data_IF_593065781962
#
_entry.id   IF_593065781962
#
_cell.length_a   1.000
_cell.length_b   1.000
_cell.length_c   1.000
_cell.angle_alpha   90.00
_cell.angle_beta   90.00
_cell.angle_gamma   90.00
#
_symmetry.space_group_name_H-M   'P 1'
#
loop_
_entity.id
_entity.type
_entity.pdbx_description
1 polymer ?
#
# COMPACT_ATOMS: atom_id res chain seq x y z
N UNK A 1 42.58 -3.59 -5.78
CA UNK A 1 41.90 -2.34 -4.79
C UNK A 1 42.75 -1.35 -4.77
N UNK A 2 43.90 -1.12 -4.93
CA UNK A 2 44.48 0.57 -4.83
C UNK A 2 43.72 0.96 -6.72
N UNK A 3 44.01 0.33 -7.65
CA UNK A 3 43.44 0.96 -9.10
C UNK A 3 42.29 1.45 -9.17
N UNK A 4 41.58 0.91 -8.52
CA UNK A 4 39.45 0.87 -8.26
C UNK A 4 39.60 1.67 -7.36
N UNK A 5 40.27 2.25 -6.35
CA UNK A 5 40.29 3.50 -5.82
C UNK A 5 40.91 5.00 -6.25
N UNK A 6 41.67 4.63 -6.78
CA UNK A 6 41.86 5.29 -7.97
C UNK A 6 41.00 6.49 -8.72
N UNK A 7 40.27 4.81 -9.25
CA UNK A 7 39.32 5.64 -10.54
C UNK A 7 37.70 5.80 -9.55
N UNK A 8 37.55 5.77 -8.48
CA UNK A 8 36.37 6.58 -7.57
C UNK A 8 36.79 7.98 -6.94
N UNK A 9 36.99 9.26 -7.74
CA UNK A 9 37.07 10.12 -6.73
C UNK A 9 36.24 10.84 -6.55
N UNK A 10 36.19 11.51 -5.57
CA UNK A 10 34.94 12.09 -4.74
C UNK A 10 34.44 13.56 -5.75
N UNK A 11 33.33 13.29 -6.25
CA UNK A 11 32.44 14.08 -7.30
C UNK A 11 31.98 15.68 -5.93
N UNK A 12 32.22 16.71 -6.54
CA UNK A 12 31.10 17.74 -5.75
C UNK A 12 29.83 17.19 -5.78
N UNK A 13 29.18 17.65 -4.48
CA UNK A 13 27.78 17.53 -4.15
C UNK A 13 26.74 17.87 -5.11
N UNK A 14 27.42 18.80 -5.77
CA UNK A 14 26.16 19.74 -7.08
C UNK A 14 26.49 18.54 -8.22
N UNK A 15 27.43 17.81 -8.45
CA UNK A 15 27.51 16.93 -9.34
C UNK A 15 26.56 16.06 -9.79
N UNK A 16 26.81 15.11 -8.18
CA UNK A 16 25.65 13.98 -7.87
C UNK A 16 24.69 14.34 -7.86
N UNK A 17 23.97 15.55 -7.56
CA UNK A 17 22.88 16.52 -7.30
C UNK A 17 22.25 15.81 -9.03
N UNK A 18 23.03 16.76 -9.94
CA UNK A 18 22.67 17.16 -11.11
C UNK A 18 22.80 15.52 -11.76
N UNK A 19 23.40 14.69 -11.11
CA UNK A 19 23.12 13.03 -12.38
C UNK A 19 22.07 12.12 -11.39
N UNK A 20 22.48 12.39 -10.03
CA UNK A 20 20.89 11.53 -9.62
C UNK A 20 19.01 11.43 -10.25
N UNK A 21 19.03 12.27 -10.89
CA UNK A 21 17.61 12.55 -11.52
C UNK A 21 17.35 11.53 -12.47
N UNK A 22 18.68 11.69 -13.44
CA UNK A 22 19.05 10.93 -14.50
C UNK A 22 18.97 9.32 -14.34
N UNK A 23 20.12 9.24 -13.26
CA UNK A 23 20.11 7.69 -12.97
C UNK A 23 19.08 6.83 -12.55
N UNK A 24 18.24 7.92 -11.83
CA UNK A 24 16.76 7.36 -11.30
C UNK A 24 15.63 7.42 -12.60
N UNK A 25 16.12 7.72 -13.70
CA UNK A 25 15.20 7.83 -14.53
C UNK A 25 13.80 8.75 -14.52
N UNK A 26 14.27 9.89 -13.21
CA UNK A 26 13.16 10.95 -13.27
C UNK A 26 12.89 11.62 -13.70
N UNK A 27 11.99 11.83 -14.67
CA UNK A 27 12.00 12.94 -15.96
C UNK A 27 12.46 12.18 -17.34
N UNK A 28 12.38 10.93 -17.67
CA UNK A 28 12.71 9.71 -18.48
C UNK A 28 11.59 9.81 -19.54
N UNK A 29 11.64 9.73 -20.75
CA UNK A 29 10.41 9.28 -21.63
C UNK A 29 10.22 8.08 -21.77
N UNK A 30 10.47 7.07 -20.32
CA UNK A 30 9.77 5.82 -20.68
C UNK A 30 8.52 5.77 -21.01
N UNK A 31 7.65 4.88 -21.28
CA UNK A 31 6.54 4.25 -21.42
C UNK A 31 6.20 2.82 -21.67
N UNK A 32 4.72 2.97 -21.18
CA UNK A 32 4.22 1.27 -21.20
C UNK A 32 4.46 0.32 -20.17
N UNK A 33 3.78 -0.58 -20.04
CA UNK A 33 3.76 -1.86 -18.84
C UNK A 33 5.27 -2.16 -18.43
N UNK A 34 5.92 -2.62 -19.34
CA UNK A 34 7.31 -2.90 -19.48
C UNK A 34 8.36 -1.74 -18.74
N UNK A 35 8.00 -0.83 -19.20
CA UNK A 35 8.89 0.52 -18.35
C UNK A 35 8.37 0.69 -17.11
N UNK A 36 7.25 0.72 -16.53
CA UNK A 36 6.91 0.55 -15.64
C UNK A 36 7.25 -0.84 -14.18
N UNK A 37 7.46 -1.68 -14.68
CA UNK A 37 8.34 -3.23 -14.00
C UNK A 37 9.09 -2.72 -13.81
N UNK A 38 10.28 -2.03 -15.02
CA UNK A 38 11.20 -1.81 -14.98
C UNK A 38 11.62 -1.15 -13.78
N UNK A 39 10.57 0.31 -13.75
CA UNK A 39 10.98 1.44 -12.81
C UNK A 39 10.69 0.52 -11.23
N UNK A 40 9.33 -0.05 -11.37
CA UNK A 40 9.25 -1.05 -9.61
C UNK A 40 10.40 -1.59 -9.39
N UNK A 41 11.64 -2.62 -9.96
CA UNK A 41 12.01 -3.02 -10.08
C UNK A 41 13.24 -2.33 -9.47
N UNK A 42 13.65 -1.17 -9.43
CA UNK A 42 14.32 -0.38 -9.86
C UNK A 42 13.89 0.08 -8.04
N UNK A 43 12.92 0.66 -8.13
CA UNK A 43 12.43 0.83 -6.23
C UNK A 43 11.72 -0.61 -5.43
N UNK A 44 12.58 -1.25 -5.84
CA UNK A 44 12.38 -2.45 -5.01
C UNK A 44 12.53 -2.56 -3.65
N UNK A 45 11.60 -2.58 -2.56
CA UNK A 45 12.02 -2.81 -1.24
C UNK A 45 12.27 -1.12 -0.81
N UNK A 46 11.94 -0.25 -1.52
CA UNK A 46 11.79 0.97 -1.05
C UNK A 46 10.81 1.50 -0.05
N UNK A 47 10.72 2.07 0.67
CA UNK A 47 9.39 2.51 1.27
C UNK A 47 8.70 3.85 0.90
N UNK A 48 7.86 3.82 0.28
CA UNK A 48 7.03 4.55 -0.45
C UNK A 48 5.97 5.67 0.16
N UNK A 49 5.84 7.11 0.29
CA UNK A 49 4.19 7.57 0.81
C UNK A 49 2.99 6.97 -0.44
N UNK A 50 2.36 6.48 0.34
CA UNK A 50 0.94 5.86 -0.74
C UNK A 50 0.49 7.22 -1.65
N UNK A 51 0.26 8.45 -1.00
CA UNK A 51 -0.40 9.35 -1.37
C UNK A 51 0.60 10.07 -3.01
N UNK A 52 2.18 9.68 -2.49
CA UNK A 52 2.89 9.94 -3.63
C UNK A 52 3.51 9.03 -4.72
N UNK A 53 3.06 7.95 -4.45
CA UNK A 53 3.26 6.77 -5.34
C UNK A 53 3.01 7.26 -6.72
N UNK A 54 1.56 7.27 -6.65
CA UNK A 54 0.93 7.62 -8.22
C UNK A 54 0.73 9.04 -8.56
N UNK A 55 0.90 10.04 -7.94
CA UNK A 55 0.72 10.93 -8.26
C UNK A 55 2.16 12.36 -8.72
N UNK A 56 3.40 11.55 -7.96
CA UNK A 56 4.12 11.76 -8.28
C UNK A 56 5.80 10.85 -8.59
N UNK A 57 5.53 9.92 -7.91
CA UNK A 57 6.80 8.94 -8.46
C UNK A 57 7.18 8.02 -9.65
N UNK A 58 5.55 7.53 -9.22
CA UNK A 58 5.55 6.44 -11.19
C UNK A 58 5.49 7.72 -12.45
N UNK A 59 4.65 8.78 -11.85
CA UNK A 59 4.29 9.62 -13.56
C UNK A 59 5.56 10.34 -13.72
N UNK A 60 6.82 10.54 -12.84
CA UNK A 60 7.78 11.11 -12.88
C UNK A 60 8.84 10.27 -13.34
N UNK A 61 8.92 8.75 -13.96
CA UNK A 61 9.74 8.00 -14.65
C UNK A 61 8.70 7.08 -15.80
N UNK A 62 7.42 7.45 -15.76
CA UNK A 62 7.05 6.74 -17.18
C UNK A 62 5.86 7.81 -17.54
N UNK A 63 6.15 8.22 -18.48
CA UNK A 63 5.33 9.59 -18.92
C UNK A 63 3.46 9.48 -19.44
N UNK A 64 3.40 8.00 -19.58
CA UNK A 64 2.01 7.79 -20.07
C UNK A 64 1.00 6.79 -18.90
N UNK A 65 1.86 7.05 -17.88
CA UNK A 65 1.60 6.52 -16.47
C UNK A 65 0.01 6.65 -16.43
N UNK A 66 -0.84 5.62 -15.96
CA UNK A 66 -2.22 5.46 -15.30
C UNK A 66 -2.40 4.54 -14.89
N UNK A 67 -3.27 4.61 -13.71
CA UNK A 67 -3.59 4.00 -12.21
C UNK A 67 -3.66 2.19 -12.59
N UNK A 68 -4.43 2.09 -14.16
CA UNK A 68 -5.05 0.61 -14.28
C UNK A 68 -3.89 -0.05 -14.97
N UNK A 69 -2.10 0.29 -15.60
CA UNK A 69 -1.39 0.15 -15.70
C UNK A 69 -0.62 -0.49 -14.57
N UNK A 70 -0.74 -0.13 -13.52
CA UNK A 70 -0.39 -0.99 -11.84
C UNK A 70 -1.19 -2.07 -11.67
N UNK A 71 -2.43 -1.73 -11.80
CA UNK A 71 -3.83 -2.84 -11.39
C UNK A 71 -3.45 -4.00 -12.51
N UNK A 72 -3.17 -3.84 -13.78
CA UNK A 72 -2.88 -4.68 -14.60
C UNK A 72 -1.76 -5.61 -14.08
N UNK A 73 -0.51 -5.31 -14.37
CA UNK A 73 0.76 -5.85 -13.56
C UNK A 73 0.71 -6.52 -11.94
N UNK A 74 -0.44 -6.02 -10.91
CA UNK A 74 -0.52 -6.57 -10.07
C UNK A 74 -1.58 -8.07 -10.34
N UNK A 75 -2.70 -7.81 -10.96
CA UNK A 75 -3.82 -9.04 -11.14
C UNK A 75 -2.79 -10.24 -12.44
N UNK A 76 -1.91 -9.47 -12.85
CA UNK A 76 -1.18 -10.55 -13.51
C UNK A 76 -0.02 -11.38 -12.57
N UNK A 77 -0.05 -10.59 -11.86
CA UNK A 77 0.93 -11.44 -10.36
C UNK A 77 2.79 -10.67 -10.83
N UNK A 78 2.40 -9.90 -11.52
CA UNK A 78 4.25 -9.21 -12.28
C UNK A 78 4.55 -8.95 -10.82
N UNK A 79 3.73 -7.98 -10.27
CA UNK A 79 4.09 -6.90 -9.29
C UNK A 79 3.22 -7.33 -7.98
N UNK A 80 3.70 -7.50 -6.92
CA UNK A 80 3.61 -7.63 -5.56
C UNK A 80 3.47 -5.87 -4.88
N UNK A 81 2.78 -6.40 -3.95
CA UNK A 81 3.20 -5.15 -2.70
C UNK A 81 2.69 -4.85 -1.41
N UNK A 82 3.26 -4.38 -0.15
CA UNK A 82 2.76 -4.65 1.19
C UNK A 82 2.90 -3.11 2.13
N UNK A 83 2.04 -2.85 2.67
CA UNK A 83 2.24 -1.74 3.50
C UNK A 83 3.09 -2.15 4.94
N UNK A 84 4.01 -1.53 5.21
CA UNK A 84 4.86 -1.02 6.11
C UNK A 84 4.85 0.29 7.12
N UNK A 85 3.60 0.55 6.67
CA UNK A 85 3.11 1.04 8.78
C UNK A 85 2.39 2.10 8.11
N UNK A 86 1.33 2.30 8.51
CA UNK A 86 0.57 3.50 8.60
C UNK A 86 0.85 4.65 9.22
N UNK A 87 0.39 5.88 8.50
CA UNK A 87 0.47 7.54 8.61
C UNK A 87 -0.81 8.18 8.92
N UNK A 88 -0.75 9.35 9.48
CA UNK A 88 -2.12 9.99 9.96
C UNK A 88 -2.69 10.10 8.98
N UNK A 89 -4.47 10.36 8.79
CA UNK A 89 -5.48 10.57 8.26
C UNK A 89 -5.22 9.23 6.87
N UNK A 90 -5.02 8.08 7.16
CA UNK A 90 -5.06 7.31 6.15
C UNK A 90 -4.41 7.23 5.27
N UNK A 91 -2.98 7.72 5.31
CA UNK A 91 -2.27 7.37 4.30
C UNK A 91 -1.64 6.62 5.16
N UNK A 92 -0.22 6.11 4.13
CA UNK A 92 0.56 5.12 5.10
C UNK A 92 1.91 4.69 4.21
N UNK A 93 3.11 4.00 4.80
CA UNK A 93 4.28 3.68 3.40
C UNK A 93 3.87 2.61 2.89
N UNK A 94 4.57 1.93 1.88
CA UNK A 94 3.99 0.74 1.37
C UNK A 94 5.45 0.25 0.55
N UNK A 95 5.91 -0.77 0.09
CA UNK A 95 6.10 -1.07 -0.94
C UNK A 95 5.85 -2.09 -1.95
N UNK A 96 6.83 -1.86 -3.11
CA UNK A 96 6.79 -2.43 -4.47
C UNK A 96 7.55 -3.61 -4.84
N UNK A 97 7.59 -5.27 -5.52
CA UNK A 97 8.39 -5.39 -5.81
C UNK A 97 7.89 -6.55 -6.84
N UNK A 98 8.46 -6.78 -7.95
CA UNK A 98 8.26 -7.87 -9.08
C UNK A 98 8.09 -9.08 -8.19
N UNK A 99 7.33 -10.00 -8.53
CA UNK A 99 7.23 -10.93 -7.95
C UNK A 99 8.08 -12.07 -7.41
N UNK A 100 9.07 -12.19 -8.07
CA UNK A 100 10.10 -12.95 -8.62
C UNK A 100 11.44 -12.47 -7.49
N UNK A 101 11.11 -11.23 -6.75
CA UNK A 101 12.25 -10.23 -6.08
C UNK A 101 10.85 -10.14 -4.96
N UNK A 102 9.93 -11.08 -4.43
CA UNK A 102 9.07 -10.70 -3.30
C UNK A 102 9.95 -10.73 -1.76
N UNK A 103 10.80 -11.28 -1.89
CA UNK A 103 11.78 -11.67 -0.47
C UNK A 103 12.92 -10.25 0.07
N UNK A 104 12.06 -9.44 -0.97
CA UNK A 104 12.88 -8.13 -0.30
C UNK A 104 11.69 -7.48 0.32
N UNK A 105 10.57 -7.40 0.44
CA UNK A 105 9.77 -7.05 1.00
C UNK A 105 10.08 -7.52 2.62
N UNK A 106 9.51 -6.87 3.81
CA UNK A 106 9.81 -7.23 4.77
C UNK A 106 8.40 -8.08 5.24
N UNK A 107 8.48 -8.94 6.22
CA UNK A 107 7.64 -9.47 7.12
C UNK A 107 6.65 -8.97 7.67
N UNK A 108 5.29 -9.30 8.52
CA UNK A 108 4.78 -8.40 8.40
C UNK A 108 4.68 -7.85 10.18
N UNK A 109 4.30 -6.72 10.62
CA UNK A 109 4.53 -6.36 12.06
C UNK A 109 3.26 -6.81 12.90
N UNK A 110 3.55 -7.17 13.76
CA UNK A 110 2.42 -7.73 14.69
C UNK A 110 0.80 -6.82 14.71
N UNK A 111 -0.10 -7.35 14.62
CA UNK A 111 -1.40 -6.37 14.86
C UNK A 111 -2.05 -7.13 16.01
N UNK A 112 -2.20 -6.24 16.97
CA UNK A 112 -2.62 -6.65 18.45
C UNK A 112 -4.51 -6.84 17.75
N UNK A 113 -5.57 -7.50 18.52
CA UNK A 113 -6.47 -7.76 18.71
C UNK A 113 -7.12 -9.14 18.35
N UNK A 114 -8.55 -9.31 18.46
CA UNK A 114 -9.12 -10.85 18.26
C UNK A 114 -9.59 -10.74 16.76
N UNK A 115 -10.26 -9.66 16.24
CA UNK A 115 -10.68 -9.25 15.26
C UNK A 115 -9.81 -9.19 14.12
N UNK A 116 -8.34 -8.62 13.90
CA UNK A 116 -7.60 -8.72 13.44
C UNK A 116 -6.77 -10.43 13.37
N UNK A 117 -6.86 -11.00 14.13
CA UNK A 117 -6.50 -12.22 14.39
C UNK A 117 -7.73 -13.18 13.79
N UNK A 118 -8.75 -13.31 13.81
CA UNK A 118 -9.92 -13.89 13.00
C UNK A 118 -9.61 -13.90 11.40
N UNK A 119 -9.67 -12.63 11.30
CA UNK A 119 -9.18 -11.88 9.86
C UNK A 119 -8.21 -12.99 9.30
N UNK A 120 -7.17 -13.16 9.96
CA UNK A 120 -5.45 -13.97 9.62
C UNK A 120 -6.26 -15.27 9.29
N UNK A 121 -6.69 -16.11 10.33
CA UNK A 121 -7.07 -17.15 10.79
C UNK A 121 -7.94 -17.53 8.64
N UNK A 122 -9.18 -16.89 8.61
CA UNK A 122 -9.69 -16.95 7.97
C UNK A 122 -9.02 -16.93 6.43
N UNK A 123 -8.07 -16.06 6.22
CA UNK A 123 -7.13 -16.11 5.27
C UNK A 123 -6.29 -17.06 5.29
N UNK A 124 -5.77 -17.53 6.29
CA UNK A 124 -4.43 -18.73 6.24
C UNK A 124 -5.23 -20.04 5.79
N UNK A 125 -6.66 -20.15 5.74
CA UNK A 125 -7.44 -20.98 5.31
C UNK A 125 -6.67 -21.07 3.18
N UNK A 126 -6.24 -20.15 2.75
CA UNK A 126 -5.92 -19.98 1.28
C UNK A 126 -7.03 -19.39 0.60
N UNK A 127 -6.22 -18.66 -0.70
CA UNK A 127 -7.50 -18.09 -1.76
C UNK A 127 -7.03 -16.57 -1.12
N UNK A 128 -8.10 -16.20 -2.25
CA UNK A 128 -7.95 -14.45 -2.00
C UNK A 128 -9.29 -13.85 -1.72
N UNK A 129 -9.87 -13.17 -0.75
CA UNK A 129 -10.93 -12.92 -0.47
C UNK A 129 -11.50 -11.90 -0.54
N UNK A 130 -12.53 -11.06 -1.27
CA UNK A 130 -13.64 -10.33 -1.33
C UNK A 130 -13.73 -9.62 0.01
N UNK A 131 -13.59 -8.60 0.35
CA UNK A 131 -14.26 -7.99 1.69
C UNK A 131 -15.69 -8.46 2.09
N UNK A 132 -16.23 -8.70 1.07
CA UNK A 132 -17.71 -8.43 1.61
C UNK A 132 -18.04 -10.44 2.22
N UNK A 133 -17.06 -11.04 1.22
CA UNK A 133 -16.61 -12.76 1.80
C UNK A 133 -16.49 -12.87 2.92
N UNK A 134 -15.16 -11.74 3.67
CA UNK A 134 -14.61 -11.65 4.58
C UNK A 134 -15.58 -11.29 5.79
N UNK A 135 -16.49 -10.19 5.58
CA UNK A 135 -17.43 -9.75 6.58
C UNK A 135 -18.54 -10.71 6.82
N UNK A 136 -18.80 -11.72 5.63
CA UNK A 136 -20.37 -12.49 5.50
C UNK A 136 -19.53 -13.34 6.39
N UNK A 137 -18.34 -13.78 6.81
CA UNK A 137 -18.01 -15.12 6.96
C UNK A 137 -17.84 -14.58 8.62
N UNK A 138 -17.50 -13.93 9.18
CA UNK A 138 -16.91 -13.30 10.11
C UNK A 138 -18.66 -12.52 11.36
N UNK A 139 -19.55 -12.34 10.99
CA UNK A 139 -20.32 -11.96 10.89
C UNK A 139 -21.38 -13.04 11.14
N UNK A 140 -21.35 -14.17 10.98
CA UNK A 140 -21.55 -15.60 10.52
C UNK A 140 -21.33 -16.32 12.09
N UNK A 141 -20.40 -15.62 12.79
CA UNK A 141 -19.26 -16.38 13.83
C UNK A 141 -20.06 -15.42 15.04
N UNK A 142 -21.01 -16.83 16.02
CA UNK A 142 -21.97 -16.36 16.96
C UNK A 142 -21.18 -15.48 18.29
N UNK A 143 -20.40 -15.83 18.39
CA UNK A 143 -18.92 -14.85 19.61
C UNK A 143 -18.62 -13.62 18.91
N UNK A 144 -18.49 -13.30 17.80
CA UNK A 144 -18.04 -12.12 17.23
C UNK A 144 -19.15 -10.72 17.34
N UNK A 145 -19.03 -9.72 18.06
CA UNK A 145 -20.39 -9.16 18.19
C UNK A 145 -19.51 -8.05 17.55
N UNK A 146 -18.90 -7.96 16.06
CA UNK A 146 -17.98 -7.09 15.47
C UNK A 146 -19.10 -6.61 14.29
N UNK A 147 -19.06 -5.17 13.78
CA UNK A 147 -19.97 -4.31 12.70
C UNK A 147 -19.37 -4.39 11.26
N UNK A 148 -19.86 -4.60 10.34
CA UNK A 148 -18.73 -4.76 9.46
C UNK A 148 -17.87 -3.34 8.90
N UNK A 149 -18.02 -2.27 9.96
CA UNK A 149 -17.14 -1.37 9.64
C UNK A 149 -15.40 -1.45 10.54
N UNK A 150 -16.02 -2.28 11.78
CA UNK A 150 -14.97 -2.88 12.56
C UNK A 150 -13.92 -4.20 11.72
N UNK A 151 -14.47 -4.94 11.22
CA UNK A 151 -13.65 -5.61 10.25
C UNK A 151 -13.25 -5.14 9.08
N UNK A 152 -13.69 -4.11 8.31
CA UNK A 152 -13.29 -2.80 7.37
C UNK A 152 -11.85 -2.26 8.39
N UNK A 153 -11.89 -1.78 9.53
CA UNK A 153 -10.93 -1.34 10.08
C UNK A 153 -9.63 -2.38 9.88
N UNK A 154 -10.14 -3.23 10.57
CA UNK A 154 -8.84 -4.70 11.15
C UNK A 154 -8.82 -5.06 10.12
N UNK A 155 -9.07 -5.28 8.93
CA UNK A 155 -8.59 -5.42 7.61
C UNK A 155 -7.27 -4.31 7.34
N UNK A 156 -7.63 -2.95 7.21
CA UNK A 156 -6.59 -1.96 7.17
C UNK A 156 -5.47 -1.59 7.79
N UNK A 157 -5.80 -1.98 9.03
CA UNK A 157 -5.02 -1.70 9.98
C UNK A 157 -3.78 -3.39 9.76
N UNK A 158 -3.94 -4.25 9.46
CA UNK A 158 -3.38 -5.50 8.82
C UNK A 158 -3.03 -4.94 7.18
N UNK A 159 -3.52 -4.67 6.63
CA UNK A 159 -2.82 -4.29 5.41
C UNK A 159 -1.88 -3.30 5.52
N UNK A 160 -1.75 -2.06 6.04
CA UNK A 160 -0.65 -1.16 6.99
C UNK A 160 0.16 -2.13 7.29
N UNK A 161 0.02 -2.96 8.01
CA UNK A 161 0.90 -3.84 8.49
C UNK A 161 1.79 -5.10 7.98
N UNK A 162 1.32 -5.04 6.49
CA UNK A 162 1.78 -5.89 5.92
C UNK A 162 1.79 -7.02 5.75
N UNK A 163 0.39 -7.33 6.78
CA UNK A 163 0.06 -8.95 7.09
C UNK A 163 -0.56 -9.40 6.09
N UNK A 164 -1.57 -8.74 5.45
CA UNK A 164 -2.16 -8.93 3.93
C UNK A 164 -1.38 -8.15 3.18
N UNK A 165 -2.23 -8.90 1.86
CA UNK A 165 -1.93 -8.06 0.24
C UNK A 165 -3.20 -7.89 0.04
N UNK A 166 -3.26 -7.30 -1.36
CA UNK A 166 -4.22 -7.10 -2.53
C UNK A 166 -4.10 -6.98 -3.64
N UNK A 167 -4.64 -7.73 -4.37
CA UNK A 167 -4.55 -7.67 -6.01
C UNK A 167 -4.65 -6.68 -6.76
N UNK A 168 -5.00 -5.74 -6.51
CA UNK A 168 -4.15 -4.55 -7.16
C UNK A 168 -4.31 -3.18 -5.98
N UNK A 169 -4.24 -2.07 -6.25
CA UNK A 169 -3.51 -0.60 -5.30
C UNK A 169 -5.13 0.23 -4.91
N UNK A 170 -6.37 -0.04 -5.07
CA UNK A 170 -7.68 0.44 -5.34
C UNK A 170 -8.17 0.43 -3.63
N UNK A 171 -7.62 -0.32 -2.69
CA UNK A 171 -8.04 0.02 -1.63
C UNK A 171 -6.77 0.78 -0.90
N UNK A 172 -5.29 1.22 -1.30
CA UNK A 172 -4.98 2.40 -0.95
C UNK A 172 -5.59 3.55 -1.32
N UNK A 173 -5.46 3.59 -2.78
CA UNK A 173 -6.23 4.76 -3.42
C UNK A 173 -7.69 5.50 -2.33
N UNK A 174 -8.02 4.16 -2.21
CA UNK A 174 -9.62 4.59 -1.49
C UNK A 174 -9.46 5.37 -0.16
N UNK A 175 -8.30 4.88 0.38
CA UNK A 175 -8.06 5.54 2.00
C UNK A 175 -7.20 6.76 1.84
N UNK A 176 -6.18 7.17 0.93
CA UNK A 176 -5.58 8.53 0.05
C UNK A 176 -6.46 9.24 0.01
N UNK A 177 -7.64 9.14 -0.66
CA UNK A 177 -8.62 9.71 -1.65
C UNK A 177 -9.78 10.18 -0.47
N UNK A 178 -10.00 9.18 0.17
CA UNK A 178 -11.32 9.86 1.30
C UNK A 178 -10.87 10.63 2.31
N UNK A 179 -9.79 10.59 2.88
CA UNK A 179 -9.17 11.29 3.54
C UNK A 179 -9.32 13.15 2.71
N UNK A 180 -8.96 12.89 1.88
CA UNK A 180 -8.61 14.27 0.81
C UNK A 180 -9.62 15.14 0.48
N UNK A 181 -11.42 13.99 0.49
CA UNK A 181 -12.53 14.38 0.42
C UNK A 181 -12.97 15.27 1.98
N UNK A 182 -12.64 14.72 2.97
CA UNK A 182 -12.86 14.91 4.25
C UNK A 182 -12.41 16.63 4.19
N UNK A 183 -11.57 17.01 3.81
CA UNK A 183 -10.34 18.44 4.26
C UNK A 183 -11.22 19.41 3.17
N UNK A 184 -12.16 18.86 2.18
CA UNK A 184 -12.27 19.83 1.46
C UNK A 184 -14.25 20.29 2.35
N UNK A 185 -14.63 19.29 2.63
CA UNK A 185 -16.14 19.62 3.45
C UNK A 185 -15.33 20.60 5.15
N UNK A 186 -14.21 20.51 5.54
CA UNK A 186 -14.18 21.15 6.22
C UNK A 186 -14.00 23.02 5.97
N UNK A 187 -13.55 22.85 5.09
CA UNK A 187 -13.07 24.56 4.87
C UNK A 187 -14.03 25.00 3.83
N UNK A 188 -15.34 24.37 3.24
CA UNK A 188 -16.23 24.63 3.03
C UNK A 188 -17.78 25.10 3.79
N UNK A 189 -17.32 25.12 5.25
CA UNK A 189 -18.37 25.38 5.84
C UNK A 189 -18.01 26.72 7.04
N UNK A 190 -16.72 27.30 6.64
CA UNK A 190 -16.54 28.48 7.12
C UNK A 190 -16.72 29.84 6.11
N UNK A 191 -17.80 29.67 5.42
CA UNK A 191 -18.00 31.03 5.09
C UNK A 191 -19.55 31.40 4.59
N UNK A 192 -20.59 31.00 6.19
CA UNK A 192 -21.72 31.37 5.92
C UNK A 192 -21.80 32.49 7.15
N UNK A 193 -22.61 33.61 6.09
CA UNK A 193 -22.66 34.65 6.46
C UNK A 193 -24.03 34.74 7.63
N UNK A 194 -23.86 35.43 8.48
CA UNK A 194 -24.88 35.48 9.09
C UNK A 194 -26.15 36.21 9.00
N UNK A 195 -26.83 35.39 8.84
CA UNK A 195 -28.48 35.85 8.71
C UNK A 195 -29.17 35.73 10.11
N UNK A 196 -30.05 36.81 10.48
CA UNK A 196 -30.30 37.20 11.99
C UNK A 196 -31.96 36.91 11.99
N UNK A 197 -32.20 36.10 11.53
CA UNK A 197 -33.62 35.57 11.96
C UNK A 197 -34.06 34.23 11.64
N UNK A 198 -35.01 34.05 12.76
CA UNK A 198 -35.21 32.88 13.01
C UNK A 198 -37.23 32.74 12.72
N UNK A 199 -37.31 31.64 11.50
CA UNK A 199 -38.44 31.44 11.32
C UNK A 199 -38.67 30.08 11.62
N UNK A 200 -39.57 29.94 12.46
CA UNK A 200 -39.96 28.54 12.81
C UNK A 200 -40.82 28.17 11.43
N UNK A 201 -40.60 26.43 11.77
CA UNK A 201 -41.07 26.05 10.96
C UNK A 201 -41.15 24.03 11.74
N UNK A 202 -41.74 23.95 12.65
CA UNK A 202 -41.87 22.32 12.36
C UNK A 202 -42.04 21.42 11.70
N UNK A 203 -41.23 20.64 11.70
CA UNK A 203 -41.02 19.42 10.41
C UNK A 203 -40.83 18.54 11.21
N UNK A 204 -41.54 17.66 11.90
CA UNK A 204 -40.75 16.34 11.58
C UNK A 204 -40.12 15.77 10.59
N UNK A 205 -39.47 15.99 9.81
CA UNK A 205 -38.73 15.05 8.65
C UNK A 205 -37.97 13.74 8.84
N UNK A 206 -38.06 12.61 8.62
CA UNK A 206 -37.68 11.34 9.66
C UNK A 206 -36.36 11.45 8.80
N UNK A 207 -35.54 10.89 9.67
CA UNK A 207 -34.62 10.89 9.73
C UNK A 207 -34.15 9.82 8.53
N UNK A 208 -34.26 10.22 6.86
CA UNK A 208 -33.32 9.29 6.22
C UNK A 208 -31.40 9.38 6.49
N UNK A 209 -32.13 7.70 6.97
CA UNK A 209 -30.46 7.16 7.19
C UNK A 209 -30.19 6.60 6.27
N UNK A 210 -28.97 7.85 5.52
CA UNK A 210 -28.21 7.56 4.37
C UNK A 210 -27.66 6.23 4.70
N UNK A 211 -28.22 4.99 4.39
CA UNK A 211 -27.78 3.88 3.99
C UNK A 211 -26.64 3.79 2.40
N UNK A 212 -25.66 4.62 2.99
CA UNK A 212 -24.27 4.78 2.44
C UNK A 212 -24.29 2.65 2.27
N UNK A 213 -24.34 2.45 1.37
CA UNK A 213 -23.25 1.18 0.70
C UNK A 213 -22.40 1.19 1.48
N UNK A 214 -22.28 -0.43 2.38
CA UNK A 214 -21.34 -0.71 2.67
C UNK A 214 -20.01 -0.21 1.52
N UNK A 215 -19.06 0.75 1.97
CA UNK A 215 -17.99 0.90 1.26
C UNK A 215 -17.10 -0.50 0.96
N UNK A 216 -17.48 -0.95 -0.23
CA UNK A 216 -16.32 -2.41 -0.55
C UNK A 216 -14.97 -1.68 -1.00
N UNK A 217 -14.02 -2.14 -0.33
CA UNK A 217 -12.23 -2.21 -0.45
C UNK A 217 -12.16 -3.30 -2.10
N UNK A 218 -12.50 -2.78 -2.98
CA UNK A 218 -12.18 -3.50 -4.37
C UNK A 218 -10.89 -4.71 -4.01
N UNK A 219 -10.96 -5.36 -4.87
CA UNK A 219 -10.20 -6.76 -5.04
C UNK A 219 -9.98 -7.69 -4.18
N UNK A 220 -8.94 -8.49 -4.17
CA UNK A 220 -8.86 -9.82 -3.28
C UNK A 220 -7.94 -9.68 -2.55
N UNK A 221 -8.37 -10.40 -1.27
CA UNK A 221 -7.51 -10.05 0.03
C UNK A 221 -7.00 -11.87 0.30
N UNK A 222 -5.20 -11.86 0.56
CA UNK A 222 -4.26 -12.93 0.74
C UNK A 222 -3.58 -12.59 1.73
N UNK A 223 -2.70 -13.48 2.41
CA UNK A 223 -2.21 -13.37 3.01
C UNK A 223 -0.35 -13.34 2.19
N UNK A 224 0.28 -12.51 1.90
CA UNK A 224 1.60 -12.67 1.45
C UNK A 224 2.08 -13.76 0.91
N UNK A 225 2.50 -14.41 -0.11
CA UNK A 225 3.69 -15.79 -0.14
C UNK A 225 4.58 -15.41 0.59
N UNK A 226 5.38 -13.94 0.18
CA UNK A 226 6.74 -14.09 1.29
C UNK A 226 6.93 -14.00 2.76
N UNK A 227 5.43 -13.81 3.10
CA UNK A 227 5.36 -13.67 4.44
C UNK A 227 5.29 -14.91 5.13
N UNK A 228 4.55 -15.95 4.99
CA UNK A 228 4.50 -17.26 5.21
C UNK A 228 5.69 -17.84 5.31
N UNK A 229 6.05 -18.13 6.44
CA UNK A 229 6.94 -18.94 7.03
C UNK A 229 7.29 -20.42 6.14
N UNK A 230 8.33 -20.66 5.49
CA UNK A 230 8.49 -21.97 5.09
C UNK A 230 8.61 -22.73 6.45
N UNK A 231 7.90 -24.15 6.25
CA UNK A 231 7.45 -25.01 7.08
C UNK A 231 8.39 -25.74 7.56
N UNK A 232 9.23 -25.03 8.48
CA UNK A 232 10.76 -25.68 9.14
C UNK A 232 10.81 -24.77 10.62
N UNK A 233 10.40 -25.14 11.88
CA UNK A 233 11.23 -24.35 13.12
C UNK A 233 11.35 -23.11 13.21
N UNK A 234 12.19 -22.47 13.71
CA UNK A 234 12.97 -21.19 14.32
C UNK A 234 14.27 -20.94 12.77
N UNK A 235 14.40 -21.63 12.67
CA UNK A 235 15.94 -21.74 11.45
C UNK A 235 15.24 -21.83 10.37
N UNK A 236 13.51 -21.34 9.75
CA UNK A 236 13.17 -20.94 8.83
C UNK A 236 12.98 -19.87 8.77
N UNK A 237 12.87 -18.65 9.99
CA UNK A 237 13.22 -17.62 9.99
C UNK A 237 14.28 -16.97 9.76
N UNK A 238 15.38 -17.28 10.12
CA UNK A 238 16.81 -17.15 9.83
C UNK A 238 16.94 -17.25 8.53
N UNK A 239 16.72 -17.90 7.67
CA UNK A 239 16.93 -18.38 6.33
C UNK A 239 16.06 -17.17 5.75
N UNK A 240 15.13 -17.11 5.79
CA UNK A 240 14.03 -15.78 5.43
C UNK A 240 14.91 -14.67 4.88
N UNK A 241 15.05 -14.59 6.69
CA UNK A 241 15.58 -13.22 7.15
C UNK A 241 17.15 -12.56 6.26
N UNK A 242 17.74 -13.81 6.36
CA UNK A 242 18.90 -14.08 5.05
C UNK A 242 18.67 -13.94 3.42
N UNK A 243 18.35 -14.44 3.15
CA UNK A 243 17.50 -14.03 1.71
C UNK A 243 17.10 -12.86 1.53
N UNK A 244 16.47 -12.58 2.10
CA UNK A 244 15.80 -10.65 2.34
C UNK A 244 17.02 -9.74 2.60
N UNK A 245 17.85 -10.13 3.28
CA UNK A 245 19.09 -9.39 3.40
C UNK A 245 20.22 -9.75 2.16
N UNK A 246 19.92 -10.66 1.40
CA UNK A 246 20.87 -10.80 0.41
C UNK A 246 20.54 -9.99 -0.60
N UNK A 247 18.93 -10.68 -1.13
CA UNK A 247 18.26 -9.64 -2.00
C UNK A 247 18.41 -8.09 -1.99
N UNK A 248 17.79 -7.74 -0.79
CA UNK A 248 18.30 -6.09 -0.29
C UNK A 248 19.51 -5.71 -0.84
N UNK A 249 20.86 -6.18 -0.48
CA UNK A 249 22.19 -5.81 -0.80
C UNK A 249 21.82 -6.35 -2.70
N UNK A 250 21.54 -7.51 -3.00
CA UNK A 250 21.39 -7.16 -4.55
C UNK A 250 21.12 -5.91 -5.20
N UNK A 251 20.01 -5.28 -4.72
CA UNK A 251 18.99 -4.04 -5.34
C UNK A 251 19.92 -3.06 -4.44
N UNK A 252 20.40 -2.78 -3.58
CA UNK A 252 21.14 -1.57 -3.01
C UNK A 252 22.64 -1.71 -4.62
N UNK A 253 23.17 -2.63 -4.72
CA UNK A 253 23.97 -2.44 -5.46
C UNK A 253 23.74 -2.56 -7.22
N UNK A 254 22.72 -2.89 -7.68
CA UNK A 254 22.30 -2.37 -8.91
C UNK A 254 21.89 -1.33 -8.84
N UNK A 255 21.21 -0.73 -7.81
CA UNK A 255 20.63 1.42 -7.70
C UNK A 255 21.70 1.74 -8.05
N UNK A 256 23.24 1.39 -7.34
CA UNK A 256 24.33 2.40 -6.84
C UNK A 256 25.83 1.89 -7.32
N UNK A 257 25.76 0.60 -8.47
CA UNK A 257 26.61 -0.05 -9.11
C UNK A 257 26.82 1.42 -10.48
#
# INVERSE_FOLDING_TARGET
VAVLREQAEPVPAATLAAFLPDWQGVGGQSHGADSLLRVIDQLAGVPLVASSLETLVLPSRVTDYQPGMLDELMLAGDVVWCGVGGLPRGDGWLMLAPSDRADVLPAASAVAGDLARNVLELLCAGGGWFLHDIVARLAAEPDLSSTSQDIEYAVLDLMWAGAITNDTLAPVRRQVNGSAGQRRGVQGSARGVHDPFPRGSAGRRGRAQNRRLPATLPGRWSIPAWSIPASGGASAGEVQATRRLAGLAAVLLERHA
#
